data_IF_167367903716
#
_entry.id   IF_167367903716
#
_cell.length_a   1.000
_cell.length_b   1.000
_cell.length_c   1.000
_cell.angle_alpha   90.00
_cell.angle_beta   90.00
_cell.angle_gamma   90.00
#
_symmetry.space_group_name_H-M   'P 1'
#
loop_
_entity.id
_entity.type
_entity.pdbx_description
1 polymer ?
#
# COMPACT_ATOMS: atom_id res chain seq x y z
N UNK A 1 -32.26 -16.42 7.50
CA UNK A 1 -30.75 -15.73 8.07
C UNK A 1 -29.58 -16.41 7.30
N UNK A 2 -29.15 -15.04 7.02
CA UNK A 2 -27.89 -14.92 5.89
C UNK A 2 -27.12 -15.11 7.24
N UNK A 3 -26.04 -15.91 6.68
CA UNK A 3 -25.11 -15.93 7.87
C UNK A 3 -24.05 -14.51 7.17
N UNK A 4 -23.80 -13.64 8.49
CA UNK A 4 -22.93 -12.51 8.09
C UNK A 4 -21.21 -13.09 8.28
N UNK A 5 -20.77 -13.11 7.05
CA UNK A 5 -19.47 -13.50 7.31
C UNK A 5 -19.03 -12.00 7.62
N UNK A 6 -17.93 -12.22 9.24
CA UNK A 6 -17.29 -11.39 9.29
C UNK A 6 -16.19 -10.96 8.42
N UNK A 7 -15.98 -9.33 8.60
CA UNK A 7 -14.48 -9.33 7.21
C UNK A 7 -13.52 -9.87 8.11
N UNK A 8 -13.02 -10.28 7.42
CA UNK A 8 -11.33 -10.84 7.44
C UNK A 8 -10.37 -10.66 7.83
N UNK A 9 -10.73 -9.37 8.06
CA UNK A 9 -9.51 -8.11 8.23
C UNK A 9 -10.12 -7.86 9.52
N UNK A 10 -9.54 -8.40 10.36
CA UNK A 10 -8.73 -8.16 11.97
C UNK A 10 -7.86 -6.81 12.28
N UNK A 11 -7.55 -6.63 11.02
CA UNK A 11 -7.05 -5.04 11.44
C UNK A 11 -7.81 -3.62 10.46
N UNK A 12 -9.10 -4.15 10.70
CA UNK A 12 -9.88 -2.54 10.01
C UNK A 12 -10.27 -1.71 10.98
N UNK A 13 -9.19 -1.48 11.69
CA UNK A 13 -9.12 -0.12 12.65
C UNK A 13 -9.61 0.83 12.38
N UNK A 14 -9.85 1.12 11.13
CA UNK A 14 -9.89 2.32 10.16
C UNK A 14 -11.77 2.11 9.31
N UNK A 15 -12.27 0.52 9.44
CA UNK A 15 -13.52 0.15 9.05
C UNK A 15 -14.45 -0.02 10.71
N UNK A 16 -14.35 0.97 11.57
CA UNK A 16 -15.11 0.86 12.44
C UNK A 16 -16.26 1.21 11.73
N UNK A 17 -17.21 0.03 12.32
CA UNK A 17 -18.21 0.76 11.74
C UNK A 17 -19.22 0.92 12.09
N UNK A 18 -19.78 2.02 11.18
CA UNK A 18 -20.80 3.15 12.06
C UNK A 18 -21.59 2.50 12.47
N UNK A 19 -22.45 3.06 13.65
CA UNK A 19 -23.23 2.10 14.73
C UNK A 19 -24.45 1.90 13.74
N UNK A 20 -24.95 0.52 13.26
CA UNK A 20 -26.17 0.41 13.09
C UNK A 20 -25.52 -0.37 11.24
N UNK A 21 -24.41 -0.35 10.44
CA UNK A 21 -24.15 -1.14 9.48
C UNK A 21 -23.64 -2.33 9.87
N UNK A 22 -24.37 -3.24 9.43
CA UNK A 22 -23.42 -5.02 9.39
C UNK A 22 -22.64 -5.32 8.20
N UNK A 23 -22.91 -4.78 7.28
CA UNK A 23 -22.34 -5.02 6.14
C UNK A 23 -21.20 -3.81 5.85
N UNK A 24 -19.77 -4.66 4.99
CA UNK A 24 -18.96 -3.60 4.86
C UNK A 24 -19.70 -3.04 3.17
N UNK A 25 -19.73 -1.71 3.23
CA UNK A 25 -20.73 -1.37 2.34
C UNK A 25 -19.54 -1.87 0.51
N UNK A 26 -18.88 -2.07 0.56
CA UNK A 26 -18.00 -2.65 -0.79
C UNK A 26 -18.41 -3.46 -1.17
N UNK A 27 -19.27 -3.34 -2.10
CA UNK A 27 -20.04 -4.39 -3.16
C UNK A 27 -19.65 -4.51 -4.10
N UNK A 28 -18.26 -3.74 -4.10
CA UNK A 28 -16.98 -4.27 -5.14
C UNK A 28 -16.76 -5.38 -5.02
N UNK A 29 -16.73 -6.70 -5.79
CA UNK A 29 -16.20 -7.66 -5.84
C UNK A 29 -15.14 -8.38 -5.73
N UNK A 30 -14.15 -7.03 -5.41
CA UNK A 30 -12.62 -7.50 -4.86
C UNK A 30 -12.64 -7.47 -3.54
N UNK A 31 -13.61 -7.11 -2.53
CA UNK A 31 -13.48 -7.34 -1.26
C UNK A 31 -13.50 -8.41 -0.32
N UNK A 32 -13.88 -9.20 -0.08
CA UNK A 32 -14.31 -10.02 0.81
C UNK A 32 -14.08 -11.36 0.65
N UNK A 33 -14.06 -12.02 -0.54
CA UNK A 33 -14.07 -13.47 -0.70
C UNK A 33 -12.91 -14.02 -1.50
N UNK A 34 -12.76 -13.97 -2.65
CA UNK A 34 -11.77 -13.96 -3.57
C UNK A 34 -10.31 -13.53 -3.38
N UNK A 35 -10.21 -12.53 -2.41
CA UNK A 35 -9.12 -11.72 -2.29
C UNK A 35 -8.03 -12.04 -1.10
N UNK A 36 -8.77 -12.79 -0.14
CA UNK A 36 -8.32 -13.20 1.03
C UNK A 36 -7.06 -13.89 0.61
N UNK A 37 -7.27 -15.08 -0.02
CA UNK A 37 -6.36 -15.37 -1.16
C UNK A 37 -4.70 -15.22 -1.55
N UNK A 38 -5.27 -14.07 -2.41
CA UNK A 38 -4.26 -13.04 -3.03
C UNK A 38 -3.66 -12.33 -1.85
N UNK A 39 -4.14 -11.71 -0.99
CA UNK A 39 -3.42 -10.83 0.44
C UNK A 39 -2.80 -12.13 1.02
N UNK A 40 -3.34 -13.18 1.21
CA UNK A 40 -2.28 -14.42 1.82
C UNK A 40 -1.11 -14.61 1.15
N UNK A 41 -1.31 -14.92 -0.30
CA UNK A 41 -0.02 -14.82 -1.12
C UNK A 41 1.24 -14.15 -1.07
N UNK A 42 0.55 -12.40 -0.75
CA UNK A 42 1.47 -11.43 -0.63
C UNK A 42 2.18 -11.61 0.26
N UNK A 43 1.35 -11.76 1.19
CA UNK A 43 1.84 -11.39 2.93
C UNK A 43 3.03 -12.81 3.18
N UNK A 44 2.97 -13.98 2.27
CA UNK A 44 3.87 -15.31 2.52
C UNK A 44 4.84 -13.95 1.87
N UNK A 45 4.90 -13.79 1.07
CA UNK A 45 6.47 -13.28 0.07
C UNK A 45 6.57 -12.10 0.99
N UNK A 46 6.28 -11.35 1.56
CA UNK A 46 6.38 -10.04 2.34
C UNK A 46 6.90 -10.64 3.28
N UNK A 47 6.85 -11.74 4.20
CA UNK A 47 7.56 -12.68 5.09
C UNK A 47 8.69 -13.13 4.35
N UNK A 48 8.81 -13.48 3.29
CA UNK A 48 10.01 -14.17 2.94
C UNK A 48 11.16 -12.78 2.85
N UNK A 49 10.77 -11.59 2.65
CA UNK A 49 11.37 -10.17 2.22
C UNK A 49 12.12 -10.06 3.70
N UNK A 50 10.53 -9.90 4.64
CA UNK A 50 11.44 -9.26 6.29
C UNK A 50 12.70 -10.48 6.54
N UNK A 51 12.57 -12.08 6.24
CA UNK A 51 13.50 -12.94 6.83
C UNK A 51 15.19 -12.41 6.29
N UNK A 52 15.11 -11.92 5.05
CA UNK A 52 16.50 -11.48 4.28
C UNK A 52 16.91 -10.12 5.48
N UNK A 53 16.26 -9.54 6.59
CA UNK A 53 16.23 -8.62 6.94
C UNK A 53 17.96 -9.18 7.78
N UNK A 54 18.54 -7.99 8.16
CA UNK A 54 19.64 -8.49 9.65
C UNK A 54 18.98 -8.44 11.08
N UNK A 55 19.32 -9.57 11.71
CA UNK A 55 18.85 -9.67 12.94
C UNK A 55 19.30 -8.31 13.98
N UNK A 56 19.94 -7.66 13.37
CA UNK A 56 20.13 -6.12 14.24
C UNK A 56 19.06 -5.08 14.23
N UNK A 57 18.28 -5.31 13.07
CA UNK A 57 16.79 -4.59 12.87
C UNK A 57 15.81 -5.49 12.95
N UNK A 58 14.79 -4.60 13.20
CA UNK A 58 13.24 -4.78 13.50
C UNK A 58 12.78 -5.74 12.48
N UNK A 59 12.25 -7.08 12.21
CA UNK A 59 12.01 -7.42 11.25
C UNK A 59 10.57 -7.34 11.17
N UNK A 60 9.96 -6.21 10.01
CA UNK A 60 9.04 -6.05 10.50
C UNK A 60 9.01 -4.73 8.78
N UNK A 61 7.81 -5.54 8.66
CA UNK A 61 7.27 -3.95 7.10
C UNK A 61 6.03 -3.70 7.75
N UNK A 62 6.51 -2.27 8.14
CA UNK A 62 5.64 -1.47 8.75
C UNK A 62 4.40 -0.44 7.63
N UNK A 63 3.86 -0.84 7.19
CA UNK A 63 3.00 -1.08 5.71
C UNK A 63 1.59 -2.16 5.64
N UNK A 64 0.47 -1.48 5.27
CA UNK A 64 -0.57 -1.80 5.24
C UNK A 64 -0.65 -2.72 3.56
N UNK A 65 -1.89 -3.89 3.68
CA UNK A 65 -2.02 -4.89 2.56
C UNK A 65 -1.66 -3.99 1.31
N UNK A 66 -2.74 -3.01 1.08
CA UNK A 66 -2.76 -2.00 -0.09
C UNK A 66 -0.99 -2.15 -0.58
N UNK A 67 -0.31 -1.84 -0.04
CA UNK A 67 1.03 -1.86 -0.33
C UNK A 67 1.99 -2.91 -0.98
N UNK A 68 1.33 -4.43 -0.28
CA UNK A 68 2.09 -5.83 -0.21
C UNK A 68 2.69 -5.78 -1.95
N UNK A 69 2.12 -5.60 -3.15
CA UNK A 69 2.12 -5.86 -4.57
C UNK A 69 3.67 -5.02 -4.55
N UNK A 70 3.30 -3.52 -4.47
CA UNK A 70 4.55 -2.47 -4.70
C UNK A 70 5.82 -3.36 -4.24
N UNK A 71 5.68 -3.81 -2.67
CA UNK A 71 6.83 -4.29 -1.86
C UNK A 71 7.59 -5.42 -2.57
N UNK A 72 6.30 -5.99 -3.32
CA UNK A 72 7.16 -7.65 -3.99
C UNK A 72 7.71 -7.48 -5.44
N UNK A 73 6.74 -6.56 -5.94
CA UNK A 73 7.27 -6.20 -6.84
C UNK A 73 8.85 -5.20 -7.06
N UNK A 74 9.00 -4.53 -6.29
CA UNK A 74 10.23 -3.94 -5.88
C UNK A 74 11.41 -4.58 -5.15
N UNK A 75 11.01 -5.48 -4.57
CA UNK A 75 12.13 -6.55 -4.07
C UNK A 75 12.52 -7.54 -4.83
N UNK A 76 11.69 -8.10 -6.57
CA UNK A 76 11.82 -8.83 -7.32
C UNK A 76 12.80 -8.02 -8.65
N UNK A 77 12.72 -6.70 -8.61
CA UNK A 77 13.49 -6.26 -9.51
C UNK A 77 14.84 -5.67 -9.16
N UNK A 78 14.91 -5.37 -7.31
CA UNK A 78 16.29 -5.20 -6.54
C UNK A 78 16.63 -6.54 -6.39
N UNK A 79 16.66 -7.75 -6.26
CA UNK A 79 16.60 -9.22 -6.38
C UNK A 79 17.54 -9.39 -7.86
N UNK A 80 16.97 -8.90 -8.93
CA UNK A 80 17.43 -9.34 -10.07
C UNK A 80 18.29 -8.33 -10.50
N UNK A 81 18.44 -6.86 -9.99
CA UNK A 81 19.88 -6.31 -10.20
C UNK A 81 20.95 -6.98 -9.43
N UNK A 82 21.00 -6.80 -8.28
CA UNK A 82 21.60 -7.67 -7.22
C UNK A 82 21.07 -8.57 -6.43
N UNK A 83 21.40 -10.04 -6.51
CA UNK A 83 20.84 -11.18 -5.92
C UNK A 83 21.03 -11.29 -4.27
N UNK A 84 22.37 -10.19 -3.93
CA UNK A 84 22.57 -10.73 -2.49
C UNK A 84 22.43 -8.94 -1.54
N UNK A 85 21.25 -8.48 -2.11
CA UNK A 85 20.94 -7.02 -1.42
C UNK A 85 20.42 -7.81 -0.70
N UNK A 86 19.90 -6.82 0.68
CA UNK A 86 19.66 -6.75 1.48
C UNK A 86 18.62 -5.65 2.30
N UNK A 87 17.03 -6.17 2.62
CA UNK A 87 16.27 -4.60 2.65
C UNK A 87 16.83 -4.71 4.18
N UNK A 88 16.77 -3.51 4.76
CA UNK A 88 16.86 -3.31 6.14
C UNK A 88 15.70 -2.17 6.71
N UNK A 89 14.40 -1.92 6.54
CA UNK A 89 13.40 -1.47 6.81
C UNK A 89 12.27 -0.73 5.35
N UNK A 90 11.45 -1.66 5.89
CA UNK A 90 10.23 -0.82 4.53
C UNK A 90 9.31 -0.39 5.69
N UNK A 91 8.47 1.13 5.25
CA UNK A 91 7.57 1.20 6.16
C UNK A 91 6.92 2.33 5.18
N UNK A 92 5.48 3.21 6.32
CA UNK A 92 4.74 4.16 5.16
C UNK A 92 5.33 4.96 6.76
N UNK A 93 5.74 6.33 5.71
CA UNK A 93 5.81 7.62 6.22
C UNK A 93 5.28 8.65 5.19
N UNK A 94 4.21 9.51 6.37
CA UNK A 94 3.64 10.64 5.82
C UNK A 94 2.81 10.11 4.58
N UNK A 95 2.04 8.93 4.53
CA UNK A 95 1.04 8.62 3.16
C UNK A 95 1.98 8.12 2.27
N UNK A 96 3.29 7.69 2.00
CA UNK A 96 4.05 7.17 1.01
C UNK A 96 5.26 6.08 1.60
N UNK A 97 5.45 4.90 0.55
CA UNK A 97 5.77 3.85 1.06
C UNK A 97 7.65 4.45 1.31
N UNK A 98 8.55 4.04 2.00
CA UNK A 98 9.62 3.63 2.50
C UNK A 98 10.64 2.30 2.10
N UNK A 99 11.52 2.22 1.35
CA UNK A 99 12.22 0.70 0.93
C UNK A 99 13.84 1.39 1.23
N UNK A 100 14.07 0.93 2.20
CA UNK A 100 15.79 0.95 2.83
C UNK A 100 16.48 -0.20 2.25
N UNK A 101 17.52 -0.09 1.41
CA UNK A 101 18.49 -1.56 1.92
C UNK A 101 19.82 -0.92 1.79
N UNK A 102 20.57 -2.19 2.43
CA UNK A 102 22.16 -2.18 2.79
C UNK A 102 22.80 -1.20 1.50
N UNK A 103 23.16 -0.01 1.65
CA UNK A 103 24.13 0.61 0.68
C UNK A 103 25.67 -0.05 0.09
N UNK A 104 26.02 -1.29 1.38
CA UNK A 104 27.69 -1.63 1.01
C UNK A 104 26.91 -2.76 0.75
N UNK A 105 25.95 -3.41 -0.02
CA UNK A 105 25.85 -4.48 -0.71
C UNK A 105 25.96 -4.56 -2.28
N UNK A 106 26.79 -3.48 -2.80
CA UNK A 106 27.56 -3.30 -3.81
C UNK A 106 28.41 -1.93 -4.24
N UNK A 107 29.77 -2.43 -4.33
CA UNK A 107 30.84 -1.74 -4.43
C UNK A 107 30.69 -1.01 -5.77
N UNK A 108 29.73 -1.22 -6.75
CA UNK A 108 29.63 -0.81 -8.13
C UNK A 108 28.50 0.34 -8.09
N UNK A 109 28.73 1.31 -8.72
CA UNK A 109 28.16 3.10 -8.50
C UNK A 109 26.86 2.64 -9.70
N UNK A 110 27.12 1.75 -10.87
CA UNK A 110 25.74 1.64 -11.60
C UNK A 110 24.99 0.74 -11.01
N UNK A 111 25.18 -0.73 -9.89
CA UNK A 111 24.34 -1.08 -9.11
C UNK A 111 23.64 -0.16 -8.58
N UNK A 112 24.74 0.69 -7.74
CA UNK A 112 23.97 1.06 -6.64
C UNK A 112 22.82 2.24 -7.11
N UNK A 113 23.45 2.85 -8.18
CA UNK A 113 22.13 3.58 -9.02
C UNK A 113 21.46 3.33 -9.17
N UNK A 114 20.91 2.14 -10.24
CA UNK A 114 19.77 1.04 -10.61
C UNK A 114 18.79 0.67 -9.68
N UNK A 115 19.44 0.16 -8.77
CA UNK A 115 19.13 0.11 -7.48
C UNK A 115 17.76 0.82 -6.59
N UNK A 116 18.85 2.66 -6.43
CA UNK A 116 18.01 3.82 -6.36
C UNK A 116 16.84 4.05 -6.93
N UNK A 117 17.21 3.67 -8.90
CA UNK A 117 15.84 4.32 -9.06
C UNK A 117 14.83 3.18 -9.54
N UNK A 118 15.19 1.90 -8.95
CA UNK A 118 13.62 0.82 -8.39
C UNK A 118 12.71 1.18 -7.27
N UNK A 119 13.52 1.44 -6.14
CA UNK A 119 12.97 2.13 -4.97
C UNK A 119 12.35 3.23 -5.06
N UNK A 120 12.98 4.73 -6.08
CA UNK A 120 11.99 5.37 -6.84
C UNK A 120 11.06 5.53 -7.01
N UNK A 121 11.28 4.52 -7.99
CA UNK A 121 9.99 4.22 -8.89
C UNK A 121 8.52 3.60 -7.99
N UNK A 122 9.18 2.77 -7.03
CA UNK A 122 7.92 2.29 -6.02
C UNK A 122 7.26 2.98 -5.06
N UNK A 123 8.26 3.84 -4.57
CA UNK A 123 7.95 4.78 -3.88
C UNK A 123 6.49 6.22 -4.59
N UNK A 124 7.14 5.93 -5.95
CA UNK A 124 6.31 7.05 -6.15
C UNK A 124 5.01 6.42 -6.80
N UNK A 125 4.79 5.25 -7.09
CA UNK A 125 4.25 4.61 -7.16
C UNK A 125 3.04 4.37 -5.99
N UNK A 126 3.32 4.28 -4.96
CA UNK A 126 2.52 4.64 -3.71
C UNK A 126 2.32 6.03 -3.22
N UNK A 127 2.51 6.30 -3.91
CA UNK A 127 1.44 7.93 -3.64
C UNK A 127 0.43 7.84 -4.72
N UNK A 128 -0.10 7.01 -5.00
CA UNK A 128 -0.91 7.08 -6.02
C UNK A 128 -2.09 5.60 -5.58
N UNK A 129 -1.46 5.03 -4.67
CA UNK A 129 -1.82 3.30 -4.45
C UNK A 129 -2.21 3.72 -3.24
N UNK A 130 -3.29 3.48 -2.70
CA UNK A 130 -4.29 3.07 -1.60
C UNK A 130 -3.38 2.01 -0.76
N UNK A 131 -3.26 2.98 0.68
CA UNK A 131 -2.16 1.94 1.07
C UNK A 131 -3.13 0.57 1.70
N UNK A 132 -4.49 0.68 2.08
CA UNK A 132 -5.39 -0.09 2.70
C UNK A 132 -5.80 -1.38 1.18
N UNK A 133 -5.99 -0.68 0.29
CA UNK A 133 -6.58 -1.39 -0.65
C UNK A 133 -6.01 -1.81 -2.31
N UNK A 134 -5.08 -1.03 -2.01
CA UNK A 134 -4.32 -1.03 -3.56
C UNK A 134 -4.93 -0.69 -4.89
N UNK A 135 -6.04 0.19 -4.50
CA UNK A 135 -7.07 0.51 -5.14
C UNK A 135 -5.90 2.25 -5.76
N UNK A 136 -6.21 2.82 -6.61
CA UNK A 136 -5.70 3.73 -7.02
C UNK A 136 -5.96 5.21 -5.87
N UNK A 137 -5.21 5.84 -5.25
CA UNK A 137 -5.24 6.67 -4.23
C UNK A 137 -5.13 8.12 -4.14
N UNK A 138 -4.89 8.72 -3.33
CA UNK A 138 -4.61 9.79 -3.19
C UNK A 138 -4.21 10.69 -1.72
N UNK A 139 -3.16 11.08 -1.62
CA UNK A 139 -2.79 11.86 -0.35
C UNK A 139 -4.09 12.67 0.63
N UNK A 140 -4.29 12.05 1.43
CA UNK A 140 -5.05 12.36 2.38
C UNK A 140 -4.77 12.80 4.00
N UNK A 141 -5.34 13.55 4.55
CA UNK A 141 -5.37 14.21 5.95
C UNK A 141 -6.54 14.03 7.20
N UNK A 142 -6.24 13.01 7.94
CA UNK A 142 -7.18 12.70 8.89
C UNK A 142 -7.26 14.10 9.75
N UNK A 143 -8.80 14.22 10.55
CA UNK A 143 -8.64 15.42 11.62
C UNK A 143 -7.49 15.55 12.27
N UNK A 144 -7.08 14.03 13.21
CA UNK A 144 -5.80 14.20 13.86
C UNK A 144 -4.84 14.94 13.37
N UNK A 145 -4.48 15.18 11.80
CA UNK A 145 -3.19 15.34 11.33
C UNK A 145 -2.52 13.83 10.97
N UNK A 146 -2.64 12.75 10.87
CA UNK A 146 -2.34 11.47 10.64
C UNK A 146 -2.69 11.79 8.45
N UNK A 147 -1.24 11.64 8.08
CA UNK A 147 -1.19 11.64 6.32
C UNK A 147 -1.20 10.28 5.87
N UNK A 148 -2.19 9.99 4.46
CA UNK A 148 -2.19 8.56 4.13
C UNK A 148 -2.72 8.31 3.24
N UNK A 149 -1.92 7.67 1.80
CA UNK A 149 -2.58 7.61 0.52
C UNK A 149 -3.81 6.60 0.51
N UNK A 150 -4.92 7.22 0.54
CA UNK A 150 -6.49 6.39 0.52
C UNK A 150 -7.12 6.45 -0.88
N UNK A 151 -8.06 5.37 -1.59
CA UNK A 151 -9.08 5.96 -2.55
C UNK A 151 -10.37 6.94 -1.56
N UNK A 152 -10.86 7.36 -2.61
CA UNK A 152 -11.66 8.78 -2.41
C UNK A 152 -12.57 7.85 -1.37
N UNK A 153 -13.09 7.00 -1.24
CA UNK A 153 -14.01 6.11 -0.79
C UNK A 153 -14.27 6.77 0.64
N UNK A 154 -12.97 6.63 1.36
CA UNK A 154 -12.12 7.12 3.14
C UNK A 154 -12.80 8.53 2.83
N UNK A 155 -12.90 9.30 1.94
CA UNK A 155 -13.59 10.86 2.30
C UNK A 155 -14.94 10.44 3.33
N UNK A 156 -15.80 9.77 3.32
CA UNK A 156 -17.00 9.11 3.98
C UNK A 156 -16.41 8.90 5.49
N UNK A 157 -15.59 8.47 5.62
CA UNK A 157 -14.67 8.29 6.92
C UNK A 157 -14.00 9.25 7.75
N UNK A 158 -14.18 10.83 7.21
CA UNK A 158 -13.57 11.88 7.81
C UNK A 158 -12.04 12.08 7.02
N UNK A 159 -11.61 11.09 6.44
CA UNK A 159 -10.24 11.87 5.47
C UNK A 159 -10.22 12.58 4.52
N UNK A 160 -9.33 13.67 4.71
CA UNK A 160 -9.88 14.69 3.57
C UNK A 160 -8.47 14.85 2.48
N UNK A 161 -8.70 15.12 1.55
CA UNK A 161 -7.86 15.33 0.64
C UNK A 161 -6.80 16.21 0.37
N UNK A 162 -5.63 15.64 0.61
CA UNK A 162 -4.68 17.36 0.09
C UNK A 162 -4.80 17.39 -1.58
N UNK A 163 -4.94 18.63 -1.31
CA UNK A 163 -5.07 19.42 -2.89
C UNK A 163 -3.61 20.03 -3.18
N UNK A 164 -3.06 18.99 -4.25
CA UNK A 164 -2.17 19.14 -4.74
C UNK A 164 -2.50 19.73 -5.76
N UNK A 165 -1.22 20.72 -6.29
CA UNK A 165 -1.43 21.83 -6.94
C UNK A 165 -1.91 20.67 -8.58
N UNK A 166 -2.48 21.66 -9.47
CA UNK A 166 -3.53 21.05 -10.68
C UNK A 166 -3.04 19.82 -11.66
N UNK A 167 -2.08 19.47 -11.30
CA UNK A 167 -1.19 18.11 -11.97
C UNK A 167 -1.58 16.96 -11.69
N UNK A 168 -2.21 17.09 -10.29
CA UNK A 168 -3.09 16.11 -9.30
C UNK A 168 -4.65 15.55 -9.90
N UNK A 169 -5.07 16.93 -9.82
CA UNK A 169 -6.57 16.93 -10.13
C UNK A 169 -7.03 16.05 -11.09
N UNK A 170 -5.98 15.70 -12.73
CA UNK A 170 -6.34 15.01 -13.93
C UNK A 170 -6.36 13.06 -12.95
N UNK A 171 -5.83 12.98 -11.92
CA UNK A 171 -6.00 11.86 -11.53
C UNK A 171 -7.51 11.79 -10.61
N UNK A 172 -7.23 12.43 -9.82
CA UNK A 172 -8.72 12.71 -8.84
C UNK A 172 -10.13 12.46 -9.94
N UNK A 173 -10.27 13.22 -11.24
CA UNK A 173 -11.28 13.03 -12.04
C UNK A 173 -11.32 12.09 -12.87
N UNK A 174 -10.50 11.46 -13.10
CA UNK A 174 -9.99 9.54 -13.54
C UNK A 174 -10.89 9.30 -13.07
N UNK A 175 -10.59 9.24 -11.46
CA UNK A 175 -11.18 8.02 -10.62
C UNK A 175 -12.53 8.36 -10.33
N UNK A 176 -13.14 9.30 -10.49
CA UNK A 176 -14.70 9.95 -10.00
C UNK A 176 -15.53 9.64 -11.57
N UNK A 177 -14.62 9.61 -12.87
CA UNK A 177 -15.56 9.24 -14.07
C UNK A 177 -15.88 7.85 -14.17
N UNK A 178 -14.71 6.66 -13.93
CA UNK A 178 -15.17 5.73 -14.38
C UNK A 178 -16.19 4.82 -13.36
N UNK A 179 -16.90 5.30 -12.32
CA UNK A 179 -18.05 4.89 -11.53
C UNK A 179 -19.25 5.42 -11.79
N UNK A 180 -19.05 5.96 -13.07
CA UNK A 180 -20.61 6.84 -13.63
C UNK A 180 -21.04 6.21 -14.92
N UNK A 181 -20.57 5.25 -15.82
CA UNK A 181 -20.57 4.47 -16.78
C UNK A 181 -21.99 2.74 -16.27
N UNK A 182 -21.52 2.62 -14.89
CA UNK A 182 -22.36 1.27 -14.86
C UNK A 182 -23.80 1.58 -13.99
N UNK A 183 -24.59 2.72 -14.31
CA UNK A 183 -26.25 3.37 -13.49
C UNK A 183 -26.87 2.55 -14.94
#
# INVERSE_FOLDING_TARGET
MEEVIPCAFSYCDVYMLKPGKSQCSYETTIACGATSHIYDELRAKIDLIIAKMPDQYLKVAEIQPGWYQLVVDCDAELTAINPNYVPLQIKEKFGTLRYYHDLNASSEYKTWHAMGQVIMKYEKLSEHTCELTGLPGVLMKSEHGTYKTLHVDFMDYGWTPIKFPENNQRLYDLNTSSQKDDE
#
